data_IF_999493254433
#
_entry.id   IF_999493254433
#
_cell.length_a   1.000
_cell.length_b   1.000
_cell.length_c   1.000
_cell.angle_alpha   90.00
_cell.angle_beta   90.00
_cell.angle_gamma   90.00
#
_symmetry.space_group_name_H-M   'P 1'
#
loop_
_entity.id
_entity.type
_entity.pdbx_description
1 polymer ?
#
# COMPACT_ATOMS: atom_id res chain seq x y z
N UNK A 1 -69.07 2.58 -32.16
CA UNK A 1 -70.83 1.96 -31.08
C UNK A 1 -69.76 1.41 -29.77
N UNK A 2 -69.50 2.11 -28.75
CA UNK A 2 -69.95 3.15 -28.08
C UNK A 2 -69.31 3.78 -27.16
N UNK A 3 -68.87 5.41 -27.43
CA UNK A 3 -69.35 6.04 -26.16
C UNK A 3 -69.06 5.84 -24.75
N UNK A 4 -68.24 7.56 -23.88
CA UNK A 4 -68.36 8.42 -23.88
C UNK A 4 -68.37 8.29 -22.49
N UNK A 5 -67.39 8.84 -21.39
CA UNK A 5 -67.17 10.00 -20.95
C UNK A 5 -65.97 10.44 -19.76
N UNK A 6 -65.41 11.97 -20.07
CA UNK A 6 -64.29 12.14 -18.88
C UNK A 6 -65.41 12.42 -17.30
N UNK A 7 -64.19 12.93 -16.78
CA UNK A 7 -63.94 14.36 -16.02
C UNK A 7 -63.29 15.04 -15.75
N UNK A 8 -62.62 16.30 -16.15
CA UNK A 8 -61.34 16.91 -15.90
C UNK A 8 -61.08 16.84 -13.91
N UNK A 9 -60.13 16.91 -13.71
CA UNK A 9 -59.34 18.08 -13.06
C UNK A 9 -58.52 17.69 -11.55
N UNK A 10 -57.49 18.37 -11.63
CA UNK A 10 -56.64 18.90 -10.33
C UNK A 10 -55.55 17.79 -10.08
N UNK A 11 -54.40 18.39 -9.62
CA UNK A 11 -53.00 17.89 -8.51
C UNK A 11 -52.23 17.27 -9.47
N UNK A 12 -51.25 17.41 -9.77
CA UNK A 12 -49.80 16.82 -9.59
C UNK A 12 -49.57 16.43 -8.18
N UNK A 13 -48.80 15.08 -8.38
CA UNK A 13 -48.18 14.50 -6.93
C UNK A 13 -47.18 13.84 -8.03
N UNK A 14 -46.46 14.72 -8.55
CA UNK A 14 -45.12 13.77 -9.03
C UNK A 14 -43.91 13.82 -8.30
N UNK A 15 -44.29 11.93 -7.64
CA UNK A 15 -43.11 11.01 -6.98
C UNK A 15 -41.95 11.34 -7.64
N UNK A 16 -40.73 12.79 -7.27
CA UNK A 16 -39.65 12.61 -7.76
C UNK A 16 -38.52 11.31 -7.09
N UNK A 17 -38.82 10.26 -8.13
CA UNK A 17 -37.86 9.27 -7.94
C UNK A 17 -37.04 8.99 -8.56
N UNK A 18 -35.80 9.14 -7.44
CA UNK A 18 -34.45 9.51 -7.07
C UNK A 18 -33.63 8.94 -8.59
N UNK A 19 -33.31 9.80 -9.10
CA UNK A 19 -32.52 8.92 -10.46
C UNK A 19 -31.27 7.79 -9.86
N UNK A 20 -31.83 6.39 -9.56
CA UNK A 20 -30.06 5.77 -9.47
C UNK A 20 -29.37 6.12 -10.44
N UNK A 21 -27.90 6.13 -9.95
CA UNK A 21 -26.80 5.94 -11.20
C UNK A 21 -27.74 4.88 -12.30
N UNK A 22 -27.43 4.95 -13.21
CA UNK A 22 -27.85 4.00 -14.53
C UNK A 22 -26.89 2.80 -13.96
N UNK A 23 -26.84 1.78 -13.57
CA UNK A 23 -26.05 0.48 -13.61
C UNK A 23 -25.78 0.13 -15.33
N UNK A 24 -24.34 0.36 -15.62
CA UNK A 24 -24.26 -0.33 -17.09
C UNK A 24 -24.67 -1.79 -16.94
N UNK A 25 -25.50 -2.44 -17.79
CA UNK A 25 -25.27 -4.02 -18.20
C UNK A 25 -23.52 -3.93 -18.63
N UNK A 26 -23.03 -4.29 -17.88
CA UNK A 26 -22.03 -5.30 -18.60
C UNK A 26 -22.35 -6.50 -19.32
N UNK A 27 -21.24 -6.46 -20.15
CA UNK A 27 -21.44 -7.40 -21.23
C UNK A 27 -21.13 -9.07 -20.87
N UNK A 28 -21.32 -10.02 -21.08
CA UNK A 28 -20.83 -11.25 -20.58
C UNK A 28 -19.49 -11.37 -20.20
N UNK A 29 -18.63 -10.91 -21.45
CA UNK A 29 -17.05 -10.88 -21.34
C UNK A 29 -16.62 -9.64 -20.05
N UNK A 30 -17.42 -9.02 -19.97
CA UNK A 30 -16.79 -7.78 -19.15
C UNK A 30 -16.89 -8.29 -17.66
N UNK A 31 -18.09 -9.54 -17.59
CA UNK A 31 -18.09 -10.08 -15.95
C UNK A 31 -17.41 -11.05 -16.09
N UNK A 32 -16.98 -12.09 -17.08
CA UNK A 32 -15.74 -13.07 -16.91
C UNK A 32 -14.40 -12.11 -16.74
N UNK A 33 -13.94 -11.42 -17.17
CA UNK A 33 -12.46 -10.82 -17.22
C UNK A 33 -12.70 -10.24 -16.07
N UNK A 34 -13.84 -9.95 -14.66
CA UNK A 34 -14.07 -8.93 -13.58
C UNK A 34 -13.88 -10.43 -12.24
N UNK A 35 -13.91 -11.44 -13.37
CA UNK A 35 -14.32 -12.72 -12.34
C UNK A 35 -12.72 -13.04 -12.26
N UNK A 36 -11.81 -13.51 -13.51
CA UNK A 36 -10.85 -13.69 -13.68
C UNK A 36 -9.73 -12.88 -12.49
N UNK A 37 -10.28 -11.60 -12.40
CA UNK A 37 -9.34 -10.72 -11.81
C UNK A 37 -8.34 -9.94 -12.09
N UNK A 38 -8.53 -10.65 -13.40
CA UNK A 38 -7.89 -8.78 -14.89
C UNK A 38 -8.86 -7.83 -14.76
N UNK A 39 -8.30 -6.72 -14.26
CA UNK A 39 -8.60 -5.56 -14.60
C UNK A 39 -8.47 -5.45 -16.02
N UNK A 40 -9.48 -4.79 -16.63
CA UNK A 40 -9.46 -4.57 -18.19
C UNK A 40 -8.53 -3.09 -18.19
N UNK A 41 -7.73 -2.96 -18.03
CA UNK A 41 -6.80 -1.83 -18.22
C UNK A 41 -7.15 -1.05 -19.63
N UNK A 42 -8.18 -0.27 -19.55
CA UNK A 42 -7.65 0.27 -20.88
C UNK A 42 -6.80 1.25 -20.98
N UNK A 43 -5.80 0.51 -21.72
CA UNK A 43 -4.68 1.18 -22.25
C UNK A 43 -5.19 2.65 -22.48
N UNK A 44 -4.20 3.79 -21.92
CA UNK A 44 -4.44 5.01 -22.27
C UNK A 44 -3.24 5.66 -23.39
N UNK A 45 -2.70 4.75 -23.78
CA UNK A 45 -1.78 4.88 -24.79
C UNK A 45 -2.91 5.28 -26.43
N UNK A 46 -2.69 6.09 -27.24
CA UNK A 46 -3.25 6.59 -28.34
C UNK A 46 -2.57 5.66 -29.37
N UNK A 47 -1.78 4.84 -29.43
CA UNK A 47 -1.25 4.15 -30.14
C UNK A 47 -2.26 2.90 -30.56
N UNK A 48 -2.53 2.85 -32.03
CA UNK A 48 -2.98 1.17 -32.35
C UNK A 48 -2.47 0.14 -32.60
N UNK A 49 -3.06 -0.69 -31.84
CA UNK A 49 -2.58 -2.35 -31.86
C UNK A 49 -1.60 -2.48 -32.81
N UNK A 50 -1.85 -2.15 -33.54
CA UNK A 50 -1.90 -2.54 -35.76
C UNK A 50 0.18 -1.76 -35.72
N UNK A 51 0.55 -0.15 -34.98
CA UNK A 51 0.92 0.44 -35.58
C UNK A 51 2.20 0.18 -34.26
N UNK A 52 2.22 0.12 -33.32
CA UNK A 52 3.09 -1.01 -32.38
C UNK A 52 2.33 -1.40 -31.13
N UNK A 53 1.91 -2.51 -31.48
CA UNK A 53 1.65 -3.16 -30.10
C UNK A 53 2.08 -3.18 -28.71
N UNK A 54 3.56 -3.26 -28.58
CA UNK A 54 4.64 -3.37 -27.38
C UNK A 54 4.03 -1.64 -27.02
N UNK A 55 4.05 -0.26 -27.48
CA UNK A 55 3.54 0.77 -26.90
C UNK A 55 1.75 0.69 -26.81
N UNK A 56 1.24 -0.14 -27.79
CA UNK A 56 -0.08 -0.50 -26.84
C UNK A 56 -0.59 -0.96 -25.83
N UNK A 57 0.41 -1.95 -25.77
CA UNK A 57 0.22 -2.84 -24.58
C UNK A 57 0.88 -2.43 -22.93
N UNK A 58 2.21 -1.51 -23.52
CA UNK A 58 3.10 -1.13 -22.00
C UNK A 58 3.06 0.15 -22.11
N UNK A 59 2.55 0.70 -22.76
CA UNK A 59 2.70 2.32 -22.89
C UNK A 59 2.59 2.96 -21.48
N UNK A 60 0.94 3.04 -20.97
CA UNK A 60 0.87 3.18 -19.81
C UNK A 60 1.83 3.23 -18.72
N UNK A 61 2.32 2.20 -18.50
CA UNK A 61 3.35 1.77 -17.36
C UNK A 61 4.26 2.78 -17.91
N UNK A 62 4.87 2.26 -19.32
CA UNK A 62 6.36 3.14 -19.49
C UNK A 62 5.99 4.57 -19.30
N UNK A 63 5.24 5.60 -19.47
CA UNK A 63 4.86 6.96 -19.27
C UNK A 63 4.88 7.28 -18.09
N UNK A 64 3.98 6.61 -16.90
CA UNK A 64 4.19 6.63 -15.48
C UNK A 64 4.99 6.31 -15.10
N UNK A 65 5.96 5.20 -15.03
CA UNK A 65 7.22 4.50 -14.14
C UNK A 65 8.30 5.18 -14.65
N UNK A 66 9.17 5.96 -13.52
CA UNK A 66 10.76 6.32 -13.60
C UNK A 66 11.37 5.21 -13.30
N UNK A 67 12.10 4.88 -13.65
CA UNK A 67 13.09 4.07 -13.70
C UNK A 67 14.21 4.71 -12.30
N UNK A 68 14.00 4.07 -11.33
CA UNK A 68 15.29 4.71 -10.10
C UNK A 68 16.33 5.00 -10.95
N UNK A 69 17.36 5.74 -10.62
CA UNK A 69 18.76 6.15 -11.43
C UNK A 69 19.45 4.86 -10.49
N UNK A 70 19.55 4.74 -9.54
CA UNK A 70 20.29 3.29 -9.19
C UNK A 70 20.27 2.01 -9.57
N UNK A 71 19.38 1.96 -10.85
CA UNK A 71 19.00 0.72 -11.53
C UNK A 71 18.94 0.69 -12.82
N UNK A 72 19.53 -0.11 -13.61
CA UNK A 72 19.98 0.00 -14.84
C UNK A 72 18.80 -0.81 -15.78
N UNK A 73 17.43 -1.21 -15.04
CA UNK A 73 15.88 -1.33 -15.45
C UNK A 73 15.51 -1.50 -14.62
N UNK A 74 13.89 -1.55 -14.74
CA UNK A 74 13.13 -1.98 -13.69
C UNK A 74 11.85 -2.92 -14.34
N UNK A 75 11.89 -3.78 -13.49
CA UNK A 75 10.91 -5.36 -13.80
C UNK A 75 10.23 -6.13 -13.02
N UNK A 76 9.14 -6.35 -13.05
CA UNK A 76 8.41 -6.93 -12.16
C UNK A 76 9.03 -8.20 -10.87
N UNK A 77 10.26 -8.81 -11.55
CA UNK A 77 11.13 -9.69 -10.65
C UNK A 77 11.88 -8.66 -9.47
N UNK A 78 12.24 -7.91 -9.95
CA UNK A 78 13.48 -6.76 -9.26
C UNK A 78 12.21 -6.03 -8.26
N UNK A 79 11.03 -5.38 -8.93
CA UNK A 79 10.53 -5.08 -8.32
C UNK A 79 9.65 -5.80 -6.21
N UNK A 80 9.74 -7.45 -7.01
CA UNK A 80 9.59 -8.26 -6.27
C UNK A 80 10.96 -8.85 -5.54
N UNK A 81 12.09 -8.59 -5.73
CA UNK A 81 13.13 -8.56 -4.90
C UNK A 81 13.45 -7.37 -3.86
N UNK A 82 13.02 -6.32 -4.68
CA UNK A 82 13.32 -5.67 -3.48
C UNK A 82 12.18 -5.49 -2.48
N UNK A 83 11.45 -5.63 -2.76
CA UNK A 83 10.35 -5.64 -1.68
C UNK A 83 10.42 -6.82 -0.38
N UNK A 84 11.06 -7.84 -1.13
CA UNK A 84 11.67 -9.08 -0.66
C UNK A 84 12.66 -8.85 -0.02
N UNK A 85 13.66 -8.14 -0.40
CA UNK A 85 14.61 -7.60 0.32
C UNK A 85 14.20 -6.75 1.98
N UNK A 86 13.11 -5.92 1.53
CA UNK A 86 13.24 -5.07 2.54
C UNK A 86 12.26 -5.55 3.36
N UNK A 87 11.49 -6.38 3.25
CA UNK A 87 10.73 -7.47 4.62
C UNK A 87 11.54 -8.18 5.25
N UNK A 88 12.34 -8.33 4.38
CA UNK A 88 13.53 -9.37 4.85
C UNK A 88 14.47 -8.81 6.12
N UNK A 89 14.81 -7.27 5.61
CA UNK A 89 15.27 -6.25 5.98
C UNK A 89 14.45 -6.30 7.69
N UNK A 90 12.98 -5.47 7.06
CA UNK A 90 12.55 -5.26 8.55
C UNK A 90 11.97 -6.58 9.42
N UNK A 91 11.87 -7.34 9.28
CA UNK A 91 11.90 -8.71 10.12
C UNK A 91 13.17 -9.34 10.81
N UNK A 92 14.37 -8.81 10.50
CA UNK A 92 15.49 -9.30 10.79
C UNK A 92 16.20 -7.70 12.05
N UNK A 93 15.37 -6.54 11.49
CA UNK A 93 16.17 -5.42 12.14
C UNK A 93 15.49 -5.80 13.89
N UNK A 94 14.46 -5.80 13.75
CA UNK A 94 13.72 -5.66 14.78
C UNK A 94 13.35 -6.98 15.67
N UNK A 95 14.21 -7.86 15.32
CA UNK A 95 14.46 -9.33 16.13
C UNK A 95 15.38 -9.14 17.58
N UNK A 96 14.61 -9.91 18.23
CA UNK A 96 15.01 -10.07 19.82
C UNK A 96 16.45 -10.89 19.74
N UNK A 97 16.70 -11.66 18.63
CA UNK A 97 17.59 -12.28 18.85
C UNK A 97 17.87 -12.89 17.52
N UNK A 98 19.58 -12.57 17.21
CA UNK A 98 19.80 -12.95 15.64
C UNK A 98 20.62 -14.86 15.40
N UNK A 99 20.20 -15.37 14.58
CA UNK A 99 20.54 -16.28 14.33
C UNK A 99 22.16 -16.16 13.16
N UNK A 100 22.48 -16.58 13.52
CA UNK A 100 24.47 -16.90 12.65
C UNK A 100 24.44 -18.45 12.63
N UNK A 101 25.05 -18.36 11.29
CA UNK A 101 25.83 -19.61 11.18
C UNK A 101 27.52 -19.32 11.06
N UNK A 102 28.09 -20.02 12.24
CA UNK A 102 29.37 -19.77 12.61
C UNK A 102 29.83 -21.31 12.43
N UNK A 103 31.59 -21.39 12.27
CA UNK A 103 31.93 -22.93 12.75
C UNK A 103 31.55 -23.22 14.29
N UNK A 104 31.59 -24.50 14.25
CA UNK A 104 31.30 -25.15 16.00
C UNK A 104 32.17 -24.72 16.46
N UNK A 105 32.40 -24.35 17.70
CA UNK A 105 33.17 -24.13 18.85
C UNK A 105 34.11 -25.19 19.31
N UNK A 106 33.69 -26.43 18.94
CA UNK A 106 33.14 -27.76 19.61
C UNK A 106 34.37 -28.80 18.03
N UNK A 107 33.85 -28.23 17.48
CA UNK A 107 34.75 -28.84 15.77
C UNK A 107 34.44 -27.78 14.51
N UNK A 108 35.80 -27.48 14.59
CA UNK A 108 35.80 -26.87 13.36
C UNK A 108 35.96 -26.72 12.18
N UNK A 109 35.44 -28.51 11.62
CA UNK A 109 35.61 -28.90 10.00
C UNK A 109 33.22 -28.75 10.14
N UNK A 110 33.02 -28.12 11.13
CA UNK A 110 31.61 -28.35 11.39
C UNK A 110 30.93 -26.91 11.10
N UNK A 111 29.60 -26.23 10.64
CA UNK A 111 28.95 -25.19 10.79
C UNK A 111 28.33 -25.45 12.04
N UNK A 112 27.69 -24.87 13.01
CA UNK A 112 26.68 -24.54 13.42
C UNK A 112 25.71 -23.73 13.61
N UNK A 113 24.40 -23.54 13.93
CA UNK A 113 23.34 -22.53 13.99
C UNK A 113 23.87 -22.10 15.83
N UNK A 114 23.94 -20.66 15.48
CA UNK A 114 23.84 -19.69 16.83
C UNK A 114 22.97 -19.27 17.37
N UNK A 115 22.31 -18.85 18.39
CA UNK A 115 21.39 -17.86 18.84
C UNK A 115 22.11 -16.78 19.56
N UNK A 116 22.23 -15.51 19.38
CA UNK A 116 22.75 -14.36 19.86
C UNK A 116 21.29 -13.04 20.24
N UNK A 117 21.92 -12.74 21.43
CA UNK A 117 21.30 -11.64 21.78
C UNK A 117 21.19 -10.25 20.85
N UNK A 118 19.97 -9.84 20.29
CA UNK A 118 19.84 -8.80 19.63
C UNK A 118 18.78 -7.95 19.69
N UNK A 119 18.21 -6.55 18.83
CA UNK A 119 17.34 -6.22 18.98
C UNK A 119 17.46 -4.83 20.16
N UNK A 120 18.50 -4.63 20.69
CA UNK A 120 18.98 -3.33 21.37
C UNK A 120 18.87 -2.34 20.25
N UNK A 121 18.45 -1.21 20.43
CA UNK A 121 18.32 0.10 20.14
C UNK A 121 19.72 0.96 20.11
N UNK A 122 20.05 0.56 21.16
CA UNK A 122 20.98 1.51 21.44
C UNK A 122 22.24 0.34 21.63
N UNK A 123 23.52 1.01 21.35
CA UNK A 123 25.07 0.18 20.96
C UNK A 123 25.27 -0.87 22.02
N UNK A 124 25.10 -0.36 23.34
CA UNK A 124 25.46 -1.80 24.56
C UNK A 124 23.84 -1.47 25.55
N UNK A 125 24.00 -2.96 26.47
CA UNK A 125 23.06 -2.52 27.68
C UNK A 125 23.05 -1.50 28.50
N UNK A 126 24.65 -1.35 28.55
CA UNK A 126 24.85 0.16 29.59
C UNK A 126 24.40 1.37 29.10
N UNK A 127 23.86 1.39 28.51
CA UNK A 127 23.52 3.01 27.88
C UNK A 127 21.99 2.79 28.77
N UNK A 128 21.24 2.15 28.75
CA UNK A 128 20.14 1.56 29.07
C UNK A 128 20.12 1.62 31.08
N UNK A 129 21.04 1.73 31.78
CA UNK A 129 21.26 1.19 32.98
C UNK A 129 22.13 2.07 33.66
N UNK A 130 23.43 2.64 33.26
CA UNK A 130 24.31 3.66 33.91
C UNK A 130 23.44 4.78 33.68
N UNK A 131 23.53 5.65 34.52
CA UNK A 131 23.38 7.33 35.20
C UNK A 131 24.12 8.03 34.18
N UNK A 132 25.08 7.70 33.29
CA UNK A 132 25.99 8.87 33.24
C UNK A 132 25.57 8.63 31.26
N UNK A 133 24.53 8.08 31.15
CA UNK A 133 24.02 7.72 29.68
C UNK A 133 22.61 8.26 29.32
N UNK A 134 22.00 8.69 30.99
CA UNK A 134 20.68 9.04 30.70
C UNK A 134 20.00 10.49 29.62
N UNK A 135 21.27 11.06 29.19
CA UNK A 135 21.13 12.10 28.28
C UNK A 135 20.78 11.74 26.86
N UNK A 136 21.70 10.58 26.44
CA UNK A 136 21.39 9.60 24.92
C UNK A 136 19.79 8.99 25.16
N UNK A 137 19.99 7.69 26.59
CA UNK A 137 18.42 7.15 26.31
C UNK A 137 17.20 8.42 26.17
N UNK A 138 17.21 9.38 26.67
CA UNK A 138 16.18 10.52 26.90
C UNK A 138 16.01 10.75 25.29
N UNK A 139 17.26 11.24 24.59
CA UNK A 139 17.65 11.77 23.31
C UNK A 139 16.91 10.74 21.94
N UNK A 140 17.05 9.51 22.43
CA UNK A 140 16.76 7.67 22.06
C UNK A 140 15.43 7.88 22.09
N UNK A 141 14.60 8.09 23.54
CA UNK A 141 13.56 7.86 23.26
C UNK A 141 12.26 8.90 22.28
N UNK A 142 13.33 10.23 22.56
CA UNK A 142 12.56 11.49 22.01
C UNK A 142 12.43 11.24 20.34
N UNK A 143 13.76 10.79 20.00
CA UNK A 143 13.85 10.84 18.43
C UNK A 143 12.40 9.24 18.01
N UNK A 144 12.29 8.45 19.10
CA UNK A 144 11.52 6.91 18.56
C UNK A 144 10.07 7.53 18.75
N UNK A 145 9.71 8.59 19.64
CA UNK A 145 8.59 9.45 19.72
C UNK A 145 7.91 10.38 18.39
N UNK A 146 9.28 10.84 18.23
CA UNK A 146 8.97 12.28 17.42
C UNK A 146 8.27 11.47 16.15
N UNK A 147 8.55 10.58 15.65
CA UNK A 147 8.10 9.82 14.60
C UNK A 147 6.76 9.91 14.93
N UNK A 148 6.48 9.56 15.37
CA UNK A 148 4.67 8.62 16.16
C UNK A 148 3.99 10.07 16.10
N UNK A 149 4.25 11.73 16.77
CA UNK A 149 3.91 12.05 16.86
C UNK A 149 3.26 13.35 15.62
N UNK A 150 4.28 13.18 14.93
CA UNK A 150 4.04 13.96 13.30
C UNK A 150 2.92 13.06 12.99
N UNK A 151 2.76 11.54 13.09
CA UNK A 151 1.69 10.98 12.90
C UNK A 151 0.17 11.28 13.63
N UNK A 152 0.23 11.30 14.94
CA UNK A 152 -0.68 11.65 15.54
C UNK A 152 -1.62 13.47 15.04
N UNK A 153 -0.38 14.43 15.03
CA UNK A 153 -1.13 15.74 14.67
C UNK A 153 -2.08 15.94 13.90
N UNK A 154 -1.00 15.21 12.26
CA UNK A 154 -2.05 14.55 10.76
C UNK A 154 -3.32 13.89 11.74
N UNK A 155 -3.38 12.53 12.52
CA UNK A 155 -4.54 11.95 12.18
C UNK A 155 -5.54 12.96 13.49
N UNK A 156 -5.15 13.95 13.69
CA UNK A 156 -6.17 14.58 15.06
C UNK A 156 -6.62 15.85 14.10
N UNK A 157 -5.80 16.60 13.07
CA UNK A 157 -5.99 17.52 11.79
C UNK A 157 -7.34 16.88 11.38
N UNK A 158 -6.94 15.23 10.88
CA UNK A 158 -7.99 15.00 9.63
C UNK A 158 -9.20 14.99 10.88
N UNK A 159 -9.11 14.28 11.77
CA UNK A 159 -10.55 14.20 12.47
C UNK A 159 -11.15 15.53 12.92
N UNK A 160 -10.74 16.45 13.48
CA UNK A 160 -10.99 18.12 12.81
C UNK A 160 -11.23 18.07 12.33
N UNK A 161 -10.72 17.48 10.83
CA UNK A 161 -11.44 18.52 9.54
C UNK A 161 -12.74 17.54 9.01
N UNK A 162 -12.63 16.54 9.26
CA UNK A 162 -13.87 15.51 9.22
C UNK A 162 -14.92 15.71 10.42
N UNK A 163 -14.73 15.78 11.29
CA UNK A 163 -16.04 17.15 12.10
C UNK A 163 -16.45 17.94 11.78
N UNK A 164 -16.03 18.77 11.41
CA UNK A 164 -16.20 20.17 11.04
C UNK A 164 -17.24 19.85 9.48
N UNK A 165 -16.88 18.59 8.67
CA UNK A 165 -17.67 18.54 7.96
C UNK A 165 -18.90 17.51 7.62
N UNK A 166 -18.69 17.23 8.54
CA UNK A 166 -20.34 16.50 9.27
C UNK A 166 -21.26 17.87 9.61
N UNK A 167 -21.12 18.95 10.21
CA UNK A 167 -22.01 20.22 10.54
C UNK A 167 -22.15 20.84 9.57
#
# INVERSE_FOLDING_TARGET
MYEVTAPHSSARRSLLFCASPQRRRYTSDEIEIRRLGIRSVRNGSSDRPGDDFFRYANGTWINKRQIPPDKPAYSLRLAMTDLTEQRLHEMFEFSLFTLMIYADLKDPHRYAFYLIQAGIGLPDRDYYLKPEFAAQKTAYQMCHNKEWTECVEVALLCLVQLASAIS
#
